data_IF_424784974088
#
_entry.id   IF_424784974088
#
_cell.length_a   1.000
_cell.length_b   1.000
_cell.length_c   1.000
_cell.angle_alpha   90.00
_cell.angle_beta   90.00
_cell.angle_gamma   90.00
#
_symmetry.space_group_name_H-M   'P 1'
#
loop_
_entity.id
_entity.type
_entity.pdbx_description
1 polymer ?
#
# COMPACT_ATOMS: atom_id res chain seq x y z
N UNK A 1 3.75 14.84 -10.11
CA UNK A 1 4.52 14.87 -9.10
C UNK A 1 5.39 13.48 -8.91
N UNK A 2 4.59 12.54 -8.37
CA UNK A 2 5.03 10.85 -7.78
C UNK A 2 5.07 10.40 -9.49
N UNK A 3 3.72 10.50 -10.02
CA UNK A 3 3.17 9.74 -11.31
C UNK A 3 4.39 9.78 -12.18
N UNK A 4 5.04 11.00 -12.40
CA UNK A 4 5.78 11.84 -13.21
C UNK A 4 7.55 11.69 -13.07
N UNK A 5 7.81 11.54 -11.90
CA UNK A 5 9.40 11.68 -11.51
C UNK A 5 9.68 10.86 -10.23
N UNK A 6 8.56 9.12 -9.96
CA UNK A 6 9.18 8.11 -9.28
C UNK A 6 9.31 6.94 -10.36
N UNK A 7 9.03 6.76 -11.47
CA UNK A 7 9.42 5.85 -11.84
C UNK A 7 10.84 6.45 -12.81
N UNK A 8 11.92 5.40 -12.82
CA UNK A 8 13.21 6.06 -13.61
C UNK A 8 13.19 5.97 -14.97
N UNK A 9 13.33 7.11 -15.30
CA UNK A 9 13.00 7.80 -16.77
C UNK A 9 14.25 7.57 -17.55
N UNK A 10 14.73 6.95 -18.35
CA UNK A 10 15.70 6.76 -19.59
C UNK A 10 15.27 7.89 -20.50
N UNK A 11 16.64 8.80 -21.24
CA UNK A 11 16.24 9.47 -21.68
C UNK A 11 15.82 9.12 -23.53
N UNK A 12 14.80 9.83 -24.26
CA UNK A 12 14.27 9.37 -25.24
C UNK A 12 15.55 8.77 -26.21
N UNK A 13 15.48 8.65 -27.44
CA UNK A 13 16.81 7.66 -28.56
C UNK A 13 16.77 9.15 -29.22
N UNK A 14 17.97 9.45 -29.08
CA UNK A 14 18.75 11.08 -29.62
C UNK A 14 18.39 12.08 -28.61
N UNK A 15 17.98 12.04 -27.40
CA UNK A 15 17.45 12.82 -26.54
C UNK A 15 19.09 12.99 -25.56
N UNK A 16 20.05 14.27 -25.02
CA UNK A 16 21.27 14.39 -24.25
C UNK A 16 20.16 14.53 -22.79
N UNK A 17 19.24 14.76 -22.88
CA UNK A 17 18.60 15.38 -21.79
C UNK A 17 17.75 14.47 -20.75
N UNK A 18 19.00 14.13 -19.55
CA UNK A 18 18.43 13.23 -18.55
C UNK A 18 17.11 13.61 -17.86
N UNK A 19 15.76 13.27 -18.43
CA UNK A 19 14.74 12.85 -17.93
C UNK A 19 14.75 13.28 -16.04
N UNK A 20 13.97 14.80 -15.52
CA UNK A 20 14.15 14.74 -13.55
C UNK A 20 13.54 13.46 -13.04
N UNK A 21 13.82 13.13 -12.11
CA UNK A 21 13.79 11.79 -11.03
C UNK A 21 13.99 12.78 -9.78
N UNK A 22 13.45 12.32 -8.94
CA UNK A 22 13.13 12.70 -7.20
C UNK A 22 14.36 11.99 -6.74
N UNK A 23 15.62 12.64 -6.21
CA UNK A 23 16.52 11.44 -5.71
C UNK A 23 16.52 10.53 -5.27
N UNK A 24 17.20 9.35 -4.99
CA UNK A 24 17.30 8.53 -3.98
C UNK A 24 16.87 8.40 -2.32
N UNK A 25 17.58 9.75 -1.89
CA UNK A 25 17.54 9.80 -0.60
C UNK A 25 16.32 10.82 -0.17
N UNK A 26 15.53 11.57 -1.11
CA UNK A 26 14.61 11.95 -0.67
C UNK A 26 12.82 11.17 -1.02
N UNK A 27 13.16 10.01 -2.01
CA UNK A 27 12.36 8.66 -2.02
C UNK A 27 12.59 8.02 -0.49
N UNK A 28 13.88 7.22 -0.16
CA UNK A 28 14.06 6.81 0.84
C UNK A 28 12.69 7.39 1.81
N UNK A 29 13.33 9.00 2.34
CA UNK A 29 12.42 9.96 2.64
C UNK A 29 11.27 9.54 2.99
N UNK A 30 10.68 9.41 1.85
CA UNK A 30 8.94 9.14 1.37
C UNK A 30 8.59 8.09 1.70
N UNK A 31 9.55 7.20 1.05
CA UNK A 31 8.85 5.37 1.72
C UNK A 31 9.11 5.57 3.15
N UNK A 32 9.79 5.90 4.06
CA UNK A 32 10.24 6.02 5.22
C UNK A 32 9.07 6.42 6.49
N UNK A 33 7.60 7.60 5.55
CA UNK A 33 6.65 8.57 6.04
C UNK A 33 5.69 8.33 5.50
N UNK A 34 5.25 7.81 4.56
CA UNK A 34 4.33 7.31 3.46
C UNK A 34 3.06 6.65 4.42
N UNK A 35 3.08 5.84 4.66
CA UNK A 35 2.28 5.01 5.71
C UNK A 35 1.66 5.38 6.80
N UNK A 36 2.63 6.07 7.67
CA UNK A 36 2.51 7.04 8.62
C UNK A 36 1.25 8.08 8.64
N UNK A 37 1.72 9.02 7.03
CA UNK A 37 1.17 10.06 7.07
C UNK A 37 -0.61 9.43 6.01
N UNK A 38 -0.38 8.68 5.60
CA UNK A 38 -1.89 8.23 5.30
C UNK A 38 -2.40 7.33 6.59
N UNK A 39 -2.11 7.31 7.72
CA UNK A 39 -2.90 7.06 8.87
C UNK A 39 -3.30 8.24 9.58
N UNK A 40 -2.01 9.31 9.89
CA UNK A 40 -2.88 10.39 10.37
C UNK A 40 -3.69 11.22 9.66
N UNK A 41 -3.47 11.25 8.53
CA UNK A 41 -3.82 12.45 7.84
C UNK A 41 -5.78 12.15 7.66
N UNK A 42 -6.15 13.39 6.94
CA UNK A 42 -7.65 13.69 7.26
C UNK A 42 -7.98 12.86 5.84
N UNK A 43 -9.60 12.72 5.78
CA UNK A 43 -9.60 11.83 4.46
C UNK A 43 -9.60 12.29 2.67
N UNK A 44 -9.66 13.35 2.76
CA UNK A 44 -8.92 13.97 1.57
C UNK A 44 -7.50 13.90 0.86
N UNK A 45 -6.83 14.24 2.03
CA UNK A 45 -5.07 14.57 1.94
C UNK A 45 -4.52 12.65 2.26
N UNK A 46 -5.30 11.60 2.64
CA UNK A 46 -5.74 10.29 2.76
C UNK A 46 -5.70 9.97 1.23
N UNK A 47 -6.87 10.09 0.84
CA UNK A 47 -6.79 9.51 -0.64
C UNK A 47 -5.92 9.64 -1.57
N UNK A 48 -5.13 11.05 -1.45
CA UNK A 48 -3.80 11.42 -2.63
C UNK A 48 -2.81 10.69 -1.70
N UNK A 49 -2.52 10.55 -0.64
CA UNK A 49 -1.73 10.05 -0.24
C UNK A 49 -1.40 8.24 -0.74
N UNK A 50 -3.04 8.03 -0.68
CA UNK A 50 -2.68 6.78 -1.01
C UNK A 50 -2.70 6.39 -2.82
N UNK A 51 -3.18 7.35 -3.34
CA UNK A 51 -2.60 7.07 -4.81
C UNK A 51 -1.36 6.95 -5.00
N UNK A 52 -0.24 7.95 -4.50
CA UNK A 52 0.74 8.22 -4.27
C UNK A 52 1.65 7.00 -3.91
N UNK A 53 0.82 6.23 -2.99
CA UNK A 53 1.77 4.95 -2.29
C UNK A 53 1.13 3.38 -3.49
N UNK A 54 0.31 3.86 -4.46
CA UNK A 54 -0.05 2.80 -5.27
C UNK A 54 1.77 2.85 -6.41
N UNK A 55 1.79 3.91 -6.85
CA UNK A 55 2.59 4.69 -7.80
C UNK A 55 3.85 3.96 -7.42
N UNK A 56 4.20 4.18 -5.60
CA UNK A 56 5.61 3.99 -5.59
C UNK A 56 5.70 2.38 -5.10
N UNK A 57 4.62 1.51 -4.87
CA UNK A 57 4.93 0.37 -4.74
C UNK A 57 4.93 0.08 -5.89
N UNK A 58 4.19 0.14 -7.03
CA UNK A 58 4.82 -0.43 -8.55
C UNK A 58 6.03 -0.76 -9.31
N UNK A 59 6.95 0.63 -8.73
CA UNK A 59 8.15 0.57 -9.14
C UNK A 59 9.17 0.41 -8.18
N UNK A 60 8.90 0.31 -6.61
CA UNK A 60 9.99 -0.22 -5.87
C UNK A 60 9.59 -1.60 -4.97
N UNK A 61 8.40 -1.92 -4.51
CA UNK A 61 8.44 -3.70 -4.55
C UNK A 61 8.12 -4.61 -5.45
N UNK A 62 8.38 -5.78 -5.22
CA UNK A 62 9.43 -6.14 -3.89
C UNK A 62 11.02 -5.75 -3.90
N UNK A 63 11.45 -4.94 -5.41
CA UNK A 63 12.81 -4.74 -5.09
C UNK A 63 13.47 -3.75 -3.90
N UNK A 64 13.14 -2.69 -4.23
CA UNK A 64 13.70 -1.45 -3.79
C UNK A 64 13.05 -1.29 -1.73
N UNK A 65 11.83 -2.12 -2.16
CA UNK A 65 11.33 -0.93 -0.70
C UNK A 65 10.32 -2.32 -0.47
N UNK A 66 11.14 -3.47 0.49
CA UNK A 66 10.53 -4.58 0.81
C UNK A 66 9.98 -3.97 2.05
N UNK A 67 10.31 -3.08 3.10
CA UNK A 67 10.10 -2.83 4.25
C UNK A 67 8.07 -2.09 4.18
N UNK A 68 7.46 -1.89 3.06
CA UNK A 68 6.20 -1.78 3.66
C UNK A 68 5.27 -2.67 3.99
N UNK A 69 6.14 -4.02 4.14
CA UNK A 69 4.64 -4.84 4.56
C UNK A 69 5.51 -4.83 6.12
N UNK A 70 6.74 -4.55 6.87
CA UNK A 70 6.91 -4.89 8.04
C UNK A 70 5.87 -3.50 8.64
N UNK A 71 6.02 -2.64 7.59
CA UNK A 71 5.07 -1.02 8.18
C UNK A 71 3.77 -1.65 8.49
N UNK A 72 2.99 -2.19 7.51
CA UNK A 72 1.59 -2.54 7.11
C UNK A 72 1.32 -3.11 8.66
N UNK A 73 2.44 -4.30 8.72
CA UNK A 73 1.86 -5.43 9.85
C UNK A 73 1.85 -4.40 11.18
N UNK A 74 3.15 -3.81 11.30
CA UNK A 74 3.20 -3.24 12.69
C UNK A 74 1.91 -1.97 12.71
N UNK A 75 1.81 -1.47 12.03
CA UNK A 75 0.35 -0.19 12.12
C UNK A 75 -0.89 -1.39 12.51
N UNK A 76 -0.98 -2.50 11.81
CA UNK A 76 -2.13 -3.62 12.10
C UNK A 76 -2.58 -4.09 13.22
N UNK A 77 -0.91 -4.52 13.86
CA UNK A 77 -1.52 -4.88 15.14
C UNK A 77 -1.82 -4.10 16.35
N UNK A 78 -1.18 -2.69 16.18
CA UNK A 78 -1.37 -1.83 17.00
C UNK A 78 -2.63 -1.88 17.83
N UNK A 79 -2.73 -1.64 19.10
CA UNK A 79 -3.96 -2.20 20.04
C UNK A 79 -5.36 -1.26 19.96
N UNK A 80 -4.82 -0.04 19.10
CA UNK A 80 -5.89 0.93 18.82
C UNK A 80 -6.71 0.81 17.42
N UNK A 81 -7.62 1.03 17.46
CA UNK A 81 -8.17 0.64 15.89
C UNK A 81 -7.99 1.86 15.18
N UNK A 82 -7.37 3.50 15.50
CA UNK A 82 -7.39 4.60 14.79
C UNK A 82 -6.11 4.63 13.81
N UNK A 83 -5.21 3.11 13.60
CA UNK A 83 -4.17 3.00 12.82
C UNK A 83 -4.96 1.72 11.23
N UNK A 84 -6.22 1.30 12.08
CA UNK A 84 -6.78 0.48 10.83
C UNK A 84 -6.79 0.50 9.84
N UNK A 85 -8.05 1.31 9.82
CA UNK A 85 -7.82 1.77 8.05
C UNK A 85 -7.05 2.39 7.40
N UNK A 86 -6.27 3.27 7.66
CA UNK A 86 -4.61 3.86 7.13
C UNK A 86 -4.48 2.81 6.78
N UNK A 87 -3.86 1.68 7.39
CA UNK A 87 -3.20 0.36 7.58
C UNK A 87 -3.74 -0.74 6.39
N UNK A 88 -4.49 -0.75 6.48
CA UNK A 88 -6.05 -1.38 4.94
C UNK A 88 -5.84 -1.01 4.22
N UNK A 89 -5.87 0.59 3.74
CA UNK A 89 -5.92 1.21 2.32
C UNK A 89 -4.62 0.95 2.32
N UNK A 90 -3.14 1.01 2.96
CA UNK A 90 -2.34 0.88 2.66
C UNK A 90 -1.62 -0.55 1.40
N UNK A 91 -1.96 -1.63 2.51
CA UNK A 91 -2.50 -3.22 1.83
C UNK A 91 -3.09 -3.41 0.98
N UNK A 92 -4.32 -2.76 0.59
CA UNK A 92 -4.95 -3.02 -0.65
C UNK A 92 -4.52 -2.03 -1.86
N UNK A 93 -3.50 -1.05 -1.69
CA UNK A 93 -2.87 -0.69 -2.50
C UNK A 93 -1.93 -1.53 -2.99
N UNK A 94 -1.28 -2.28 -2.09
CA UNK A 94 -0.30 -3.57 -2.37
C UNK A 94 -0.84 -5.03 -3.52
N UNK A 95 -1.83 -5.27 -3.16
CA UNK A 95 -2.76 -6.18 -3.72
C UNK A 95 -2.81 -5.05 -4.92
N UNK A 96 -3.54 -4.40 -5.03
CA UNK A 96 -3.99 -3.69 -6.43
C UNK A 96 -3.26 -3.40 -7.38
N UNK A 97 -1.90 -3.38 -7.14
CA UNK A 97 -0.37 -3.27 -7.92
C UNK A 97 -0.45 -4.65 -9.11
N UNK A 98 -1.20 -5.82 -8.09
CA UNK A 98 -0.58 -6.80 -8.36
C UNK A 98 -1.90 -7.42 -9.13
N UNK A 99 -3.06 -6.71 -9.07
CA UNK A 99 -4.33 -7.16 -10.22
C UNK A 99 -4.31 -7.65 -11.15
N UNK A 100 -3.33 -6.73 -12.79
CA UNK A 100 -3.25 -7.84 -13.79
C UNK A 100 -1.55 -8.61 -13.81
N UNK A 101 -0.80 -8.68 -12.81
CA UNK A 101 -0.09 -9.26 -12.57
C UNK A 101 -0.32 -11.08 -13.48
N UNK A 102 1.23 -11.44 -14.01
CA UNK A 102 1.14 -13.33 -14.24
C UNK A 102 1.18 -13.65 -12.42
N UNK A 103 1.02 -14.96 -13.01
CA UNK A 103 1.07 -15.91 -11.54
C UNK A 103 2.45 -15.93 -11.26
N UNK A 104 3.73 -15.87 -11.99
CA UNK A 104 5.24 -16.01 -11.89
C UNK A 104 5.34 -14.71 -10.65
N UNK A 105 4.93 -13.75 -11.91
CA UNK A 105 5.22 -12.50 -10.87
C UNK A 105 4.51 -11.73 -9.19
N UNK A 106 3.46 -12.98 -9.43
CA UNK A 106 2.59 -12.32 -7.97
C UNK A 106 3.31 -12.81 -6.78
N UNK A 107 4.37 -13.83 -7.14
CA UNK A 107 5.15 -14.66 -5.84
C UNK A 107 4.90 -13.99 -4.94
N UNK A 108 5.96 -12.33 -5.08
CA UNK A 108 6.25 -11.42 -3.83
C UNK A 108 5.16 -11.32 -2.68
N UNK A 109 3.73 -11.13 -3.80
CA UNK A 109 2.42 -10.80 -2.76
C UNK A 109 1.83 -11.81 -1.89
N UNK A 110 2.07 -13.17 -3.06
CA UNK A 110 1.52 -14.42 -2.26
C UNK A 110 2.44 -14.48 -0.67
N UNK A 111 3.85 -14.41 -0.73
CA UNK A 111 4.54 -14.31 0.13
C UNK A 111 4.18 -12.95 1.60
N UNK A 112 3.74 -11.81 1.23
CA UNK A 112 2.72 -10.91 2.15
C UNK A 112 1.74 -11.56 2.60
N UNK A 113 0.95 -12.20 1.80
CA UNK A 113 -0.62 -12.03 1.92
C UNK A 113 -0.93 -13.54 2.88
N UNK A 114 0.60 -14.54 2.81
CA UNK A 114 0.13 -15.31 3.95
C UNK A 114 0.43 -15.15 5.36
N UNK A 115 0.99 -14.19 5.32
CA UNK A 115 1.01 -13.07 7.04
C UNK A 115 -0.25 -12.64 6.84
N UNK A 116 -0.95 -11.31 6.34
CA UNK A 116 -1.55 -10.99 6.77
C UNK A 116 -3.12 -11.59 6.74
N UNK A 117 -3.51 -12.98 5.95
CA UNK A 117 -4.61 -13.22 5.70
C UNK A 117 -5.08 -13.80 6.97
N UNK A 118 -4.44 -14.56 7.89
CA UNK A 118 -5.14 -14.86 9.21
C UNK A 118 -5.44 -13.93 10.14
N UNK A 119 -4.46 -12.75 10.24
CA UNK A 119 -4.83 -11.50 10.79
C UNK A 119 -5.94 -10.82 10.47
N UNK A 120 -6.58 -10.18 9.02
CA UNK A 120 -7.41 -10.02 8.60
C UNK A 120 -8.69 -10.67 8.67
N UNK A 121 -8.35 -11.76 8.92
CA UNK A 121 -9.72 -12.66 9.44
C UNK A 121 -10.32 -12.58 10.65
N UNK A 122 -9.08 -12.41 11.41
CA UNK A 122 -9.33 -12.06 13.24
C UNK A 122 -9.75 -11.01 13.05
N UNK A 123 -9.42 -9.91 12.62
CA UNK A 123 -10.11 -8.54 12.56
C UNK A 123 -11.29 -8.43 11.86
N UNK A 124 -11.66 -9.08 10.99
CA UNK A 124 -13.24 -9.79 10.57
C UNK A 124 -14.24 -9.79 11.18
N UNK A 125 -14.07 -10.97 12.42
CA UNK A 125 -14.41 -11.35 13.34
C UNK A 125 -14.71 -10.76 14.41
N UNK A 126 -13.61 -9.87 15.04
CA UNK A 126 -13.52 -9.02 16.21
C UNK A 126 -14.53 -7.61 15.76
N UNK A 127 -14.91 -7.31 14.54
CA UNK A 127 -15.76 -6.29 13.79
C UNK A 127 -17.47 -6.28 13.71
N UNK A 128 -17.38 -8.23 13.79
CA UNK A 128 -18.65 -8.80 13.35
C UNK A 128 -20.11 -8.23 14.31
N UNK A 129 -19.23 -8.12 15.46
CA UNK A 129 -20.67 -7.60 16.26
C UNK A 129 -20.54 -6.18 16.37
N UNK A 130 -19.72 -5.64 16.14
CA UNK A 130 -19.85 -3.78 16.05
C UNK A 130 -20.50 -3.63 14.74
N UNK A 131 -21.94 -2.74 15.06
CA UNK A 131 -23.06 -2.33 14.24
C UNK A 131 -22.17 -0.72 13.44
N UNK A 132 -21.07 -0.39 14.07
CA UNK A 132 -20.64 1.12 14.17
C UNK A 132 -20.49 1.48 12.57
N UNK A 133 -20.69 2.49 12.20
CA UNK A 133 -20.81 2.71 10.48
C UNK A 133 -18.57 2.30 10.61
N UNK A 134 -18.02 2.52 11.64
CA UNK A 134 -16.28 2.82 11.74
C UNK A 134 -15.81 1.46 11.46
N UNK A 135 -17.08 0.51 11.78
CA UNK A 135 -16.77 -1.10 11.68
C UNK A 135 -17.38 -1.56 10.59
N UNK A 136 -17.90 -1.46 10.12
CA UNK A 136 -18.62 -1.63 8.24
C UNK A 136 -17.76 -1.23 7.51
N UNK A 137 -17.07 -0.17 7.84
CA UNK A 137 -15.97 0.36 6.87
C UNK A 137 -15.13 0.17 7.01
N UNK A 138 -13.93 -0.85 8.06
CA UNK A 138 -13.18 -1.44 7.75
C UNK A 138 -13.74 -3.00 7.42
N UNK A 139 -14.14 -3.68 7.82
CA UNK A 139 -15.15 -4.76 7.24
C UNK A 139 -15.00 -4.83 5.68
N UNK A 140 -16.06 -3.56 4.88
CA UNK A 140 -16.07 -3.52 3.30
C UNK A 140 -14.90 -3.58 3.44
N UNK A 141 -13.61 -2.65 3.68
CA UNK A 141 -11.56 -2.75 3.14
C UNK A 141 -11.36 -3.92 3.62
N UNK A 142 -11.45 -4.88 4.60
CA UNK A 142 -11.14 -6.13 3.86
C UNK A 142 -11.24 -6.77 2.96
N UNK A 143 -12.39 -6.78 2.62
CA UNK A 143 -13.73 -7.63 1.79
C UNK A 143 -12.86 -7.03 0.50
N UNK A 144 -12.71 -6.18 0.42
CA UNK A 144 -11.54 -5.35 -1.08
C UNK A 144 -10.75 -5.76 -1.27
N UNK A 145 -9.45 -5.88 0.09
CA UNK A 145 -8.69 -6.44 -0.25
C UNK A 145 -8.91 -8.02 -0.69
N UNK A 146 -9.39 -8.90 -0.20
CA UNK A 146 -9.89 -10.14 -0.47
C UNK A 146 -10.00 -10.28 -1.46
N UNK A 147 -11.06 -9.71 -2.44
CA UNK A 147 -11.45 -9.46 -3.83
C UNK A 147 -10.40 -8.86 -4.64
N UNK A 148 -9.68 -8.13 -4.05
CA UNK A 148 -8.83 -7.62 -4.94
C UNK A 148 -7.65 -8.88 -5.41
N UNK A 149 -7.08 -9.74 -4.30
CA UNK A 149 -6.06 -10.53 -4.00
C UNK A 149 -6.60 -11.95 -5.08
N UNK A 150 -7.72 -12.53 -5.05
CA UNK A 150 -8.02 -12.83 -6.04
C UNK A 150 -8.52 -13.42 -7.51
N UNK A 151 -9.13 -11.75 -7.71
CA UNK A 151 -8.93 -11.74 -9.30
C UNK A 151 -7.02 -11.33 -9.82
#
# INVERSE_FOLDING_TARGET
>A
MVTQFWPDREPMIGEVVFPFNIHENDRHQIRENIVEGIIRSPDLVRAQLTLCLRVIIKHDFPGRWTGVVDKIDLYLQSSGSGSWLGSLLCLYQLVKTYEYKKADERAPLVAAMQMFLPRLQQMMVQLLPDPSHYSVLMQKQILKIFYALIQ
#
